data_IF_010606864852
#
_entry.id   IF_010606864852
#
_cell.length_a   1.000
_cell.length_b   1.000
_cell.length_c   1.000
_cell.angle_alpha   90.00
_cell.angle_beta   90.00
_cell.angle_gamma   90.00
#
_symmetry.space_group_name_H-M   'P 1'
#
loop_
_entity.id
_entity.type
_entity.pdbx_description
1 polymer ?
#
# COMPACT_ATOMS: atom_id res chain seq x y z
N UNK A 1 -15.95 6.50 26.15
CA UNK A 1 -16.12 7.14 25.49
C UNK A 1 -14.40 6.53 24.49
N UNK A 2 -15.26 5.61 23.74
CA UNK A 2 -13.98 5.35 22.35
C UNK A 2 -13.71 6.10 21.84
N UNK A 3 -12.03 6.27 21.17
CA UNK A 3 -11.68 6.71 20.68
C UNK A 3 -10.90 5.68 19.02
N UNK A 4 -10.99 6.57 17.96
CA UNK A 4 -10.21 6.17 16.56
C UNK A 4 -9.13 7.30 15.97
N UNK A 5 -7.64 6.63 16.15
CA UNK A 5 -6.89 7.67 15.47
C UNK A 5 -7.20 7.29 13.90
N UNK A 6 -7.41 8.25 12.70
CA UNK A 6 -7.60 8.03 11.30
C UNK A 6 -5.75 8.02 11.16
N UNK A 7 -4.68 7.40 10.69
CA UNK A 7 -3.95 8.11 9.80
C UNK A 7 -3.83 8.14 8.07
N UNK A 8 -4.00 8.74 7.87
CA UNK A 8 -4.67 9.21 6.22
C UNK A 8 -3.46 9.38 5.45
N UNK A 9 -2.92 9.26 4.09
CA UNK A 9 -1.54 9.42 3.67
C UNK A 9 -2.38 9.38 2.15
N UNK A 10 -2.66 10.56 1.81
CA UNK A 10 -2.60 10.85 0.81
C UNK A 10 -1.69 10.89 -0.31
N UNK A 11 -1.75 11.74 -1.74
CA UNK A 11 -0.56 12.32 -2.81
C UNK A 11 0.23 13.30 -1.78
N UNK A 12 -0.23 14.31 -1.11
CA UNK A 12 0.31 15.52 -0.86
C UNK A 12 0.55 15.96 0.74
N UNK A 13 -0.41 14.77 0.93
CA UNK A 13 -0.03 14.96 2.89
C UNK A 13 -0.11 13.71 3.57
N UNK A 14 0.49 13.53 4.37
CA UNK A 14 0.07 12.37 5.58
C UNK A 14 -0.36 13.63 6.69
N UNK A 15 -1.65 12.83 7.19
CA UNK A 15 -2.24 13.36 8.11
C UNK A 15 -3.19 12.21 9.33
N UNK A 16 -3.03 12.48 10.73
CA UNK A 16 -3.27 12.41 12.13
C UNK A 16 -4.70 12.87 12.40
N UNK A 17 -5.72 12.01 12.45
CA UNK A 17 -7.15 12.32 12.62
C UNK A 17 -7.66 11.74 14.26
N UNK A 18 -8.67 12.33 15.18
CA UNK A 18 -8.87 11.73 16.13
C UNK A 18 -10.05 11.93 16.65
N UNK A 19 -10.80 11.22 16.11
CA UNK A 19 -12.21 10.74 16.13
C UNK A 19 -13.19 10.15 17.92
N UNK A 20 -13.97 10.77 18.19
CA UNK A 20 -14.98 9.71 18.86
C UNK A 20 -15.63 9.06 18.86
N UNK A 21 -16.54 7.98 19.33
CA UNK A 21 -17.49 7.06 19.14
C UNK A 21 -18.93 7.94 18.25
N UNK A 22 -19.11 9.26 18.50
CA UNK A 22 -20.17 9.94 17.81
C UNK A 22 -19.67 10.49 16.63
N UNK A 23 -18.33 10.06 16.37
CA UNK A 23 -17.71 11.10 14.69
C UNK A 23 -17.62 12.76 15.06
N UNK A 24 -17.37 12.92 16.15
CA UNK A 24 -16.96 14.52 16.76
C UNK A 24 -15.37 14.27 16.24
N UNK A 25 -14.05 15.26 15.47
CA UNK A 25 -13.86 15.30 15.86
C UNK A 25 -12.43 15.95 16.74
N UNK A 26 -12.13 15.03 17.74
CA UNK A 26 -11.24 15.70 18.77
C UNK A 26 -9.73 16.75 18.57
N UNK A 27 -9.27 16.24 17.65
CA UNK A 27 -7.97 16.76 17.53
C UNK A 27 -7.31 16.31 15.91
N UNK A 28 -6.59 17.29 15.03
CA UNK A 28 -5.84 16.51 13.75
C UNK A 28 -4.55 17.19 13.67
N UNK A 29 -3.44 16.60 13.47
CA UNK A 29 -2.18 17.23 12.54
C UNK A 29 -2.36 16.88 11.29
N UNK A 30 -1.14 17.59 10.28
CA UNK A 30 -1.29 17.38 8.94
C UNK A 30 0.46 17.99 8.72
N UNK A 31 1.45 17.05 7.67
CA UNK A 31 2.65 17.58 7.26
C UNK A 31 2.72 17.17 5.66
N UNK A 32 3.06 18.04 4.51
CA UNK A 32 3.04 17.96 3.51
C UNK A 32 4.15 16.58 3.23
N UNK A 33 4.00 15.91 1.81
CA UNK A 33 4.74 14.97 1.50
C UNK A 33 4.56 15.68 -0.38
N UNK A 34 5.99 15.64 -0.52
CA UNK A 34 6.63 15.66 -1.68
C UNK A 34 7.19 14.54 -2.70
N UNK A 35 6.24 14.38 -3.81
CA UNK A 35 6.92 14.04 -4.81
C UNK A 35 8.02 14.38 -6.01
N UNK A 36 9.10 13.12 -6.02
CA UNK A 36 9.87 13.29 -7.09
C UNK A 36 9.05 13.23 -8.55
N UNK A 37 9.22 13.81 -9.97
CA UNK A 37 8.39 14.03 -10.70
C UNK A 37 9.88 13.86 -12.06
N UNK A 38 9.49 13.24 -12.64
CA UNK A 38 10.01 12.94 -13.89
C UNK A 38 9.25 13.15 -15.11
N UNK A 39 9.22 12.74 -16.32
CA UNK A 39 8.32 13.02 -17.63
C UNK A 39 7.63 11.47 -17.44
N UNK A 40 8.35 9.85 -17.24
CA UNK A 40 7.55 8.96 -17.11
C UNK A 40 7.90 8.70 -15.14
N UNK A 41 8.32 8.91 -14.40
CA UNK A 41 8.33 9.03 -12.82
C UNK A 41 7.39 9.72 -11.80
N UNK A 42 7.07 9.12 -10.75
CA UNK A 42 6.09 9.99 -9.88
C UNK A 42 6.46 8.90 -8.45
N UNK A 43 7.52 8.98 -7.88
CA UNK A 43 7.93 8.71 -6.38
C UNK A 43 8.04 9.40 -5.51
N UNK A 44 7.96 8.68 -4.42
CA UNK A 44 8.05 9.31 -3.01
C UNK A 44 8.86 8.09 -2.23
N UNK A 45 9.12 8.83 -0.84
CA UNK A 45 10.24 8.26 0.31
C UNK A 45 9.28 7.60 1.19
N UNK A 46 9.21 6.32 1.52
CA UNK A 46 8.49 5.40 2.24
C UNK A 46 9.18 5.42 3.72
N UNK A 47 10.21 6.08 3.69
CA UNK A 47 10.85 6.24 5.34
C UNK A 47 10.53 7.66 5.97
N UNK A 48 10.48 8.52 4.23
CA UNK A 48 9.97 10.11 5.07
C UNK A 48 7.98 9.60 5.93
N UNK A 49 7.31 8.77 4.91
CA UNK A 49 6.40 8.73 5.27
C UNK A 49 5.99 8.15 7.01
N UNK A 50 7.07 7.04 6.85
CA UNK A 50 7.17 6.88 8.58
C UNK A 50 7.17 7.90 9.60
N UNK A 51 8.43 8.09 9.55
CA UNK A 51 8.82 9.81 10.53
C UNK A 51 7.61 10.42 10.18
N UNK A 52 7.13 11.37 9.16
CA UNK A 52 5.95 11.92 9.07
C UNK A 52 4.74 11.12 10.02
N UNK A 53 4.53 10.01 9.58
CA UNK A 53 3.26 9.13 10.51
C UNK A 53 3.45 9.87 11.64
N UNK A 54 5.05 9.37 12.42
CA UNK A 54 4.87 8.95 13.72
C UNK A 54 4.93 10.62 13.97
N UNK A 55 5.52 11.62 13.47
CA UNK A 55 5.16 13.30 14.45
C UNK A 55 4.13 13.47 13.97
N UNK A 56 3.12 13.55 12.76
CA UNK A 56 1.82 13.83 13.13
C UNK A 56 0.55 13.14 13.82
N UNK A 57 0.75 11.46 14.51
CA UNK A 57 0.45 11.12 15.55
C UNK A 57 0.30 11.72 17.12
N UNK A 58 2.00 11.87 17.33
CA UNK A 58 2.51 12.43 18.23
C UNK A 58 1.69 13.81 18.42
N UNK A 59 2.13 14.58 17.40
CA UNK A 59 1.43 16.10 17.69
C UNK A 59 -0.44 16.14 17.75
N UNK A 60 -1.02 14.96 17.58
CA UNK A 60 -2.35 14.52 17.38
C UNK A 60 -2.57 13.94 18.78
N UNK A 61 -2.00 13.60 19.29
CA UNK A 61 -2.23 12.98 20.63
C UNK A 61 -1.42 14.15 21.85
N UNK A 62 -0.99 14.79 21.82
CA UNK A 62 -0.28 15.60 22.63
C UNK A 62 -1.65 16.46 22.91
N UNK A 63 -2.50 16.84 21.71
CA UNK A 63 -3.67 17.97 21.55
C UNK A 63 -4.56 17.56 22.61
N UNK A 64 -4.75 16.13 22.79
CA UNK A 64 -6.12 15.78 23.49
C UNK A 64 -6.31 15.37 24.99
N UNK A 65 -5.01 15.82 25.76
CA UNK A 65 -4.71 15.65 27.21
C UNK A 65 -4.83 14.44 27.94
N UNK A 66 -4.21 13.08 27.12
CA UNK A 66 -3.84 11.94 27.79
C UNK A 66 -5.15 10.94 27.60
N UNK A 67 -6.16 11.45 26.91
CA UNK A 67 -7.40 10.63 26.31
C UNK A 67 -6.85 9.22 25.65
N UNK A 68 -7.01 8.42 25.92
CA UNK A 68 -6.90 6.85 25.39
C UNK A 68 -6.72 6.86 23.68
N UNK A 69 -6.47 6.62 23.08
CA UNK A 69 -6.32 5.65 21.88
C UNK A 69 -6.88 4.47 21.56
N UNK A 70 -8.24 4.31 21.83
CA UNK A 70 -8.76 2.65 21.48
C UNK A 70 -8.09 1.60 20.07
N UNK A 71 -8.78 2.54 19.11
CA UNK A 71 -8.20 2.25 17.97
C UNK A 71 -7.07 3.13 17.10
N UNK A 72 -6.33 2.72 16.04
CA UNK A 72 -5.75 2.77 15.05
C UNK A 72 -6.05 2.24 13.75
N UNK A 73 -6.45 3.45 13.12
CA UNK A 73 -7.36 2.92 11.22
C UNK A 73 -5.70 3.31 10.26
N UNK A 74 -5.64 2.97 9.04
CA UNK A 74 -4.63 3.87 7.94
C UNK A 74 -5.35 3.61 6.82
N UNK A 75 -5.58 4.58 6.35
CA UNK A 75 -6.29 5.40 5.04
C UNK A 75 -5.11 5.39 4.17
N UNK A 76 -5.00 5.13 2.49
CA UNK A 76 -3.87 5.56 1.43
C UNK A 76 -4.71 5.96 0.54
N UNK A 77 -3.93 6.44 -0.90
CA UNK A 77 -3.98 6.26 -2.10
C UNK A 77 -3.53 4.93 -2.52
N UNK A 78 -4.59 4.03 -2.92
CA UNK A 78 -4.36 2.55 -3.20
C UNK A 78 -3.53 2.77 -5.05
N UNK A 79 -3.07 1.44 -5.68
CA UNK A 79 -1.92 1.49 -7.14
C UNK A 79 -0.93 2.26 -6.85
N UNK A 80 -0.20 2.40 -5.45
CA UNK A 80 1.68 2.58 -5.51
C UNK A 80 2.27 1.53 -4.63
N UNK A 81 3.32 1.02 -5.76
CA UNK A 81 3.98 0.06 -5.21
C UNK A 81 4.95 0.26 -4.63
N UNK A 82 5.22 -0.77 -3.44
CA UNK A 82 6.94 -0.15 -2.06
C UNK A 82 7.22 -1.68 -2.79
N UNK A 83 8.46 -2.02 -2.71
CA UNK A 83 9.07 -3.10 -2.23
C UNK A 83 9.93 -3.09 -1.01
N UNK A 84 9.36 -4.06 -0.15
CA UNK A 84 10.18 -4.22 1.66
C UNK A 84 11.56 -5.49 1.29
N UNK A 85 12.53 -5.11 2.13
CA UNK A 85 13.13 -6.12 2.17
C UNK A 85 12.54 -6.89 3.35
N UNK A 86 13.50 -8.16 4.13
CA UNK A 86 12.89 -9.13 5.02
C UNK A 86 12.91 -8.49 6.44
N UNK A 87 13.26 -6.91 6.68
CA UNK A 87 13.55 -6.40 7.64
C UNK A 87 12.62 -5.26 7.68
N UNK A 88 11.88 -4.87 6.61
CA UNK A 88 10.64 -4.19 6.21
C UNK A 88 11.09 -2.91 6.25
N UNK A 89 12.29 -3.06 5.40
CA UNK A 89 13.15 -1.50 4.65
C UNK A 89 12.26 -1.39 2.96
N UNK A 90 12.10 -0.54 3.05
CA UNK A 90 11.55 0.56 1.53
C UNK A 90 12.92 0.04 0.72
N UNK A 91 13.29 -1.08 -0.34
CA UNK A 91 14.58 -1.61 -1.23
C UNK A 91 14.30 0.03 -2.52
N UNK A 92 13.14 0.51 -2.89
CA UNK A 92 13.38 1.54 -3.91
C UNK A 92 12.17 2.46 -3.03
N UNK A 93 12.37 4.10 -4.00
CA UNK A 93 11.23 4.78 -3.44
C UNK A 93 9.69 4.53 -3.98
N UNK A 94 9.31 4.92 -3.18
CA UNK A 94 7.34 3.99 -3.87
C UNK A 94 7.53 4.50 -5.50
N UNK A 95 6.78 3.67 -6.09
CA UNK A 95 5.95 3.65 -7.48
C UNK A 95 4.57 4.20 -6.97
N UNK A 96 4.55 5.54 -7.68
CA UNK A 96 3.11 6.03 -7.19
C UNK A 96 2.07 5.46 -8.27
N UNK A 97 0.65 5.83 -8.11
CA UNK A 97 -1.00 5.86 -9.12
C UNK A 97 -0.11 6.22 -10.66
N UNK A 98 0.32 7.32 -10.67
CA UNK A 98 0.57 8.25 -11.98
C UNK A 98 2.22 8.16 -12.54
N UNK A 99 3.06 6.78 -11.88
CA UNK A 99 4.01 6.09 -12.55
C UNK A 99 3.82 5.31 -13.89
N UNK A 100 4.54 5.91 -14.83
CA UNK A 100 3.91 5.18 -16.26
C UNK A 100 5.67 4.20 -16.41
N UNK A 101 6.08 4.21 -16.02
CA UNK A 101 7.38 3.05 -16.07
C UNK A 101 6.71 1.37 -16.75
N UNK A 102 5.95 1.39 -15.95
CA UNK A 102 5.56 -0.23 -15.84
C UNK A 102 4.62 0.03 -17.45
N UNK A 103 4.45 0.27 -18.54
CA UNK A 103 3.15 0.90 -19.32
C UNK A 103 3.64 -0.31 -20.44
N UNK A 104 4.82 -0.94 -20.82
CA UNK A 104 5.39 -1.90 -21.43
C UNK A 104 5.08 -3.36 -20.85
N UNK A 105 5.27 -3.32 -19.67
CA UNK A 105 4.93 -4.47 -18.89
C UNK A 105 3.19 -4.88 -18.93
N UNK A 106 2.70 -3.75 -18.45
CA UNK A 106 1.25 -3.64 -18.97
C UNK A 106 0.86 -3.87 -20.07
N UNK A 107 1.49 -3.63 -21.02
CA UNK A 107 1.16 -4.30 -22.21
C UNK A 107 1.41 -5.48 -22.56
N UNK A 108 2.35 -6.17 -22.04
CA UNK A 108 3.12 -7.43 -22.03
C UNK A 108 2.30 -8.70 -21.27
N UNK A 109 1.60 -8.07 -19.99
CA UNK A 109 0.52 -9.07 -19.49
C UNK A 109 -0.36 -8.96 -20.38
N UNK A 110 -0.86 -7.87 -20.85
CA UNK A 110 -2.39 -8.26 -21.95
C UNK A 110 -2.52 -9.45 -23.05
N UNK A 111 -1.25 -9.80 -23.32
CA UNK A 111 -1.00 -10.63 -24.24
C UNK A 111 -0.75 -12.19 -23.85
N UNK A 112 -0.54 -12.30 -22.61
CA UNK A 112 -0.27 -13.77 -21.75
C UNK A 112 -1.62 -14.51 -22.30
N UNK A 113 -1.33 -15.79 -22.11
CA UNK A 113 -2.50 -16.80 -22.51
C UNK A 113 -3.34 -16.70 -21.73
N UNK A 114 -2.83 -16.87 -20.30
CA UNK A 114 -3.92 -16.68 -19.11
C UNK A 114 -4.60 -15.56 -18.60
N UNK A 115 -4.23 -13.97 -19.35
CA UNK A 115 -5.00 -13.27 -19.01
C UNK A 115 -6.24 -13.28 -19.82
N UNK A 116 -7.05 -13.17 -18.83
CA UNK A 116 -8.86 -13.55 -19.45
C UNK A 116 -9.16 -12.41 -20.07
N UNK A 117 -10.03 -12.63 -21.01
CA UNK A 117 -10.69 -11.08 -21.58
C UNK A 117 -11.18 -10.25 -21.00
N UNK A 118 -11.11 -9.38 -20.46
CA UNK A 118 -11.63 -8.21 -19.92
C UNK A 118 -12.87 -7.98 -19.33
N UNK A 119 -13.88 -8.86 -20.07
CA UNK A 119 -15.07 -9.01 -19.69
C UNK A 119 -15.54 -10.28 -18.50
N UNK A 120 -14.71 -10.64 -18.47
CA UNK A 120 -15.32 -11.82 -17.30
C UNK A 120 -14.48 -12.25 -15.46
N UNK A 121 -13.85 -10.68 -15.15
CA UNK A 121 -13.29 -10.71 -14.18
C UNK A 121 -13.67 -9.68 -13.47
N UNK A 122 -13.43 -8.31 -13.17
CA UNK A 122 -12.98 -6.98 -12.71
C UNK A 122 -13.79 -6.14 -12.93
N UNK A 123 -13.68 -5.75 -14.37
CA UNK A 123 -14.06 -4.55 -15.26
C UNK A 123 -12.45 -3.88 -15.13
N UNK A 124 -11.46 -4.02 -14.91
CA UNK A 124 -10.56 -3.35 -14.43
C UNK A 124 -9.70 -3.70 -15.75
N UNK A 125 -9.49 -2.76 -16.47
CA UNK A 125 -8.33 -3.33 -17.85
C UNK A 125 -6.54 -2.89 -16.84
N UNK A 126 -5.80 -3.98 -17.73
CA UNK A 126 -4.68 -3.56 -17.09
C UNK A 126 -3.87 -2.34 -17.78
N UNK A 127 -3.41 -1.90 -16.74
CA UNK A 127 -2.33 -0.14 -17.43
C UNK A 127 -1.72 -0.25 -16.34
N UNK A 128 -0.48 0.31 -16.58
CA UNK A 128 0.75 1.47 -16.02
C UNK A 128 0.73 1.56 -14.64
N UNK A 129 -0.52 1.55 -14.00
CA UNK A 129 -1.20 2.66 -12.34
C UNK A 129 -1.38 0.95 -11.94
N UNK A 130 -1.34 -0.42 -12.22
CA UNK A 130 -1.84 -1.05 -11.23
C UNK A 130 -0.41 -1.76 -10.54
N UNK A 131 -0.51 -2.49 -9.53
CA UNK A 131 0.49 -2.95 -8.99
C UNK A 131 1.17 -4.40 -9.67
N UNK A 132 0.69 -4.84 -10.58
CA UNK A 132 1.10 -6.38 -11.01
C UNK A 132 2.09 -6.02 -12.05
N UNK A 133 1.56 -4.87 -12.85
CA UNK A 133 2.60 -4.06 -14.16
C UNK A 133 3.62 -3.60 -13.63
N UNK A 134 3.64 -2.68 -12.61
CA UNK A 134 5.04 -2.16 -11.46
C UNK A 134 6.01 -3.13 -10.90
N UNK A 135 5.48 -4.57 -10.41
CA UNK A 135 5.95 -5.24 -10.16
C UNK A 135 7.16 -6.46 -10.65
N UNK A 136 6.38 -6.42 -11.88
CA UNK A 136 6.92 -7.03 -13.19
C UNK A 136 7.75 -6.01 -13.73
N UNK A 137 7.86 -4.62 -13.68
CA UNK A 137 8.88 -4.05 -14.04
C UNK A 137 9.87 -3.96 -13.22
N UNK A 138 9.51 -4.15 -11.56
CA UNK A 138 10.74 -4.53 -10.91
C UNK A 138 11.63 -5.29 -11.37
N UNK A 139 11.05 -6.70 -11.40
CA UNK A 139 11.82 -7.86 -11.58
C UNK A 139 12.32 -7.35 -13.16
N UNK A 140 12.37 -6.80 -13.98
CA UNK A 140 13.00 -6.89 -15.32
C UNK A 140 13.68 -5.94 -15.71
N UNK A 141 13.70 -4.69 -14.68
CA UNK A 141 14.72 -3.66 -14.78
C UNK A 141 15.68 -3.64 -13.69
N UNK A 142 15.10 -4.02 -12.31
CA UNK A 142 15.74 -3.72 -10.97
C UNK A 142 15.75 -5.18 -10.53
N UNK A 143 16.56 -6.74 -11.03
CA UNK A 143 17.07 -7.98 -10.49
C UNK A 143 17.36 -7.62 -9.33
N UNK A 144 18.50 -6.72 -8.52
CA UNK A 144 18.68 -6.70 -7.36
C UNK A 144 18.35 -6.52 -6.33
N UNK A 145 17.16 -6.05 -6.97
CA UNK A 145 15.92 -5.36 -6.13
C UNK A 145 14.75 -6.09 -5.94
N UNK A 146 14.30 -6.86 -7.04
CA UNK A 146 13.43 -7.75 -6.85
C UNK A 146 14.06 -9.05 -5.99
N UNK A 147 15.06 -9.65 -6.23
CA UNK A 147 16.22 -10.62 -5.75
C UNK A 147 15.69 -10.57 -3.99
N UNK A 148 16.26 -9.58 -3.77
CA UNK A 148 16.04 -8.78 -2.27
C UNK A 148 14.74 -8.80 -1.63
N UNK A 149 13.85 -8.38 -2.37
CA UNK A 149 12.40 -8.06 -2.46
C UNK A 149 11.13 -8.86 -1.32
N UNK A 150 11.06 -9.03 0.05
CA UNK A 150 10.49 -9.75 0.93
C UNK A 150 8.80 -9.91 0.60
N UNK A 151 7.98 -8.08 0.27
CA UNK A 151 7.21 -8.65 0.02
C UNK A 151 7.09 -7.06 -0.98
N UNK A 152 6.03 -7.32 -1.43
CA UNK A 152 5.30 -6.16 -2.25
C UNK A 152 4.34 -5.31 -2.25
N UNK A 153 4.38 -3.86 -1.12
CA UNK A 153 3.11 -3.57 -0.68
C UNK A 153 2.59 -2.28 -0.85
N UNK A 154 1.24 -1.89 -0.66
CA UNK A 154 0.72 -0.86 -0.71
C UNK A 154 1.16 0.49 0.64
N UNK A 155 0.62 1.18 -0.06
CA UNK A 155 1.33 2.51 0.89
C UNK A 155 0.17 2.14 2.63
N UNK A 156 -0.69 1.79 2.57
CA UNK A 156 -1.69 1.73 3.80
C UNK A 156 -1.00 -0.04 4.31
N UNK A 157 -0.42 -0.48 3.79
CA UNK A 157 0.08 -1.89 4.00
C UNK A 157 1.59 -1.65 4.55
N UNK A 158 2.37 -1.04 3.89
CA UNK A 158 3.43 -0.76 4.53
C UNK A 158 3.31 -0.06 5.98
N UNK A 159 2.47 0.95 6.06
CA UNK A 159 2.40 1.72 7.53
C UNK A 159 1.77 1.18 8.24
N UNK A 160 0.99 -0.22 8.11
CA UNK A 160 0.22 -0.88 9.25
C UNK A 160 1.53 -2.41 9.04
N UNK A 161 2.51 -2.33 8.45
CA UNK A 161 3.43 -3.11 8.83
C UNK A 161 4.59 -2.46 9.77
N UNK A 162 4.55 -1.28 9.73
CA UNK A 162 5.63 -0.49 10.57
C UNK A 162 4.84 -0.25 11.83
N UNK A 163 3.47 -0.21 12.34
CA UNK A 163 2.69 -0.79 13.43
C UNK A 163 2.93 -1.85 13.85
N UNK A 164 2.70 -2.92 13.28
CA UNK A 164 2.20 -3.90 13.99
C UNK A 164 2.72 -5.40 13.53
N UNK A 165 4.31 -5.23 12.41
CA UNK A 165 5.05 -6.38 12.43
C UNK A 165 3.94 -7.29 10.90
N UNK A 166 3.03 -6.95 10.58
CA UNK A 166 1.91 -7.85 9.63
C UNK A 166 2.15 -7.21 8.39
N UNK A 167 1.88 -8.71 7.19
CA UNK A 167 2.24 -7.97 6.30
C UNK A 167 0.90 -8.25 5.75
N UNK A 168 -0.07 -7.73 5.93
CA UNK A 168 -2.05 -7.90 5.24
C UNK A 168 -2.31 -6.14 4.25
N UNK A 169 -2.75 -6.78 3.40
CA UNK A 169 -3.98 -5.57 2.42
C UNK A 169 -5.10 -5.59 2.64
N UNK A 170 -6.06 -4.73 1.96
CA UNK A 170 -7.41 -4.87 1.91
C UNK A 170 -7.55 -5.14 0.58
N UNK A 171 -8.92 -5.85 0.15
CA UNK A 171 -9.92 -5.84 -1.06
C UNK A 171 -9.31 -4.82 -2.16
N UNK A 172 -9.50 -3.63 -1.87
CA UNK A 172 -9.48 -3.00 -2.40
C UNK A 172 -8.01 -2.29 -3.44
N UNK A 173 -6.97 -2.56 -2.46
CA UNK A 173 -5.57 -2.86 -2.81
C UNK A 173 -5.10 -4.28 -3.71
N UNK A 174 -5.73 -5.33 -2.48
CA UNK A 174 -5.78 -6.37 -3.61
C UNK A 174 -6.22 -6.78 -5.23
N UNK A 175 -7.21 -5.87 -4.89
CA UNK A 175 -7.90 -5.47 -6.83
C UNK A 175 -6.96 -5.28 -7.53
N UNK A 176 -6.00 -3.94 -6.93
CA UNK A 176 -5.14 -3.86 -7.65
C UNK A 176 -4.06 -5.02 -8.50
N UNK A 177 -4.12 -5.96 -7.67
CA UNK A 177 -2.98 -7.25 -8.67
C UNK A 177 -3.94 -8.00 -9.45
N UNK A 178 -5.55 -7.87 -9.78
CA UNK A 178 -6.30 -8.58 -10.13
C UNK A 178 -6.77 -9.84 -9.16
N UNK A 179 -7.18 -9.55 -7.56
CA UNK A 179 -7.65 -10.61 -7.25
C UNK A 179 -8.63 -10.68 -6.88
N UNK A 180 -8.68 -11.81 -7.22
CA UNK A 180 -10.47 -12.77 -7.32
C UNK A 180 -11.43 -12.53 -5.97
N UNK A 181 -12.26 -11.98 -5.68
CA UNK A 181 -12.84 -10.72 -4.63
C UNK A 181 -13.55 -12.54 -4.31
N UNK A 182 -14.58 -12.76 -5.47
CA UNK A 182 -15.27 -14.37 -4.62
C UNK A 182 -14.94 -15.46 -4.86
N UNK A 183 -13.16 -15.70 -5.22
CA UNK A 183 -12.49 -17.08 -4.79
C UNK A 183 -11.69 -16.72 -3.62
N UNK A 184 -11.19 -14.99 -3.41
CA UNK A 184 -10.50 -15.04 -2.40
C UNK A 184 -8.98 -15.62 -2.89
N UNK A 185 -8.38 -15.46 -3.92
CA UNK A 185 -7.26 -15.52 -4.46
C UNK A 185 -6.67 -15.02 -5.56
N UNK A 186 -5.70 -14.10 -5.51
CA UNK A 186 -4.70 -13.83 -6.04
C UNK A 186 -4.54 -14.55 -7.63
N UNK A 187 -4.39 -13.99 -8.63
CA UNK A 187 -3.95 -14.38 -10.10
C UNK A 187 -3.31 -15.43 -10.44
N UNK A 188 -3.26 -16.64 -9.73
CA UNK A 188 -2.09 -17.50 -9.51
C UNK A 188 -1.22 -17.77 -10.74
N UNK A 189 -2.31 -18.47 -11.59
CA UNK A 189 -2.33 -18.57 -13.15
C UNK A 189 -1.38 -17.37 -13.97
N UNK A 190 -1.54 -16.43 -13.48
CA UNK A 190 -0.75 -15.48 -14.18
C UNK A 190 0.82 -15.02 -13.58
N UNK A 191 0.60 -14.90 -12.42
CA UNK A 191 1.77 -14.47 -11.09
C UNK A 191 2.91 -15.97 -11.82
N UNK A 192 1.98 -17.22 -12.14
CA UNK A 192 2.52 -18.28 -12.33
C UNK A 192 3.93 -18.03 -13.33
N UNK A 193 2.66 -17.56 -14.85
CA UNK A 193 3.31 -17.34 -16.31
C UNK A 193 4.66 -16.35 -16.61
N UNK A 194 4.46 -15.27 -15.13
CA UNK A 194 5.45 -13.89 -15.18
C UNK A 194 6.11 -14.76 -13.93
N UNK A 195 6.41 -15.49 -13.28
CA UNK A 195 7.71 -16.14 -12.57
C UNK A 195 7.36 -15.06 -11.57
N UNK A 196 6.35 -14.79 -10.59
CA UNK A 196 6.19 -14.16 -9.75
C UNK A 196 5.79 -14.89 -8.71
N UNK A 197 6.13 -14.98 -7.57
CA UNK A 197 5.73 -16.27 -6.42
C UNK A 197 4.61 -15.33 -5.57
N UNK A 198 3.84 -15.69 -5.17
CA UNK A 198 2.70 -15.46 -4.75
C UNK A 198 2.97 -15.20 -3.24
N UNK A 199 4.24 -15.64 -2.96
CA UNK A 199 5.03 -15.49 -1.15
C UNK A 199 5.15 -14.05 -1.10
N UNK A 200 5.44 -13.05 -2.39
CA UNK A 200 5.63 -11.67 -1.75
C UNK A 200 4.26 -10.73 -1.78
N UNK A 201 3.37 -11.25 -2.24
CA UNK A 201 2.28 -10.48 -1.80
C UNK A 201 1.75 -10.63 -0.45
N UNK A 202 1.11 -9.50 0.10
CA UNK A 202 0.23 -9.87 1.77
C UNK A 202 -0.62 -10.60 1.30
N UNK A 203 -1.09 -10.73 2.85
CA UNK A 203 -2.01 -11.29 3.22
C UNK A 203 -3.59 -10.52 2.13
N UNK A 204 -4.47 -10.85 2.10
CA UNK A 204 -5.78 -10.28 2.28
C UNK A 204 -6.57 -11.05 3.12
N UNK A 205 -7.37 -9.38 3.89
CA UNK A 205 -8.03 -9.54 5.20
C UNK A 205 -9.57 -8.39 4.63
N UNK A 206 -10.48 -8.84 5.73
CA UNK A 206 -11.66 -7.77 5.51
C UNK A 206 -11.08 -6.48 5.76
N UNK A 207 -11.86 -4.93 4.96
CA UNK A 207 -11.48 -3.87 5.26
C UNK A 207 -12.09 -3.89 6.87
N UNK A 208 -11.64 -3.31 8.22
CA UNK A 208 -11.96 -3.52 9.33
C UNK A 208 -11.24 -4.56 9.93
N UNK A 209 -10.92 -5.09 9.63
CA UNK A 209 -10.30 -6.26 10.54
C UNK A 209 -9.35 -6.20 11.43
N UNK A 210 -9.45 -6.33 12.76
CA UNK A 210 -8.12 -5.88 13.70
C UNK A 210 -6.72 -7.06 13.49
N UNK A 211 -6.02 -6.54 12.88
CA UNK A 211 -4.64 -7.39 12.46
C UNK A 211 -3.94 -7.22 13.15
N UNK A 212 -3.46 -6.48 14.59
CA UNK A 212 -2.70 -6.49 15.62
C UNK A 212 -2.76 -5.50 16.46
N UNK A 213 -1.70 -5.30 17.47
CA UNK A 213 -1.91 -4.17 18.53
C UNK A 213 -0.24 -3.27 17.90
N UNK A 214 -0.23 -2.06 18.20
CA UNK A 214 0.33 -1.05 17.40
C UNK A 214 2.31 -1.70 18.43
N UNK A 215 2.83 -1.98 18.09
CA UNK A 215 4.32 -1.90 18.63
C UNK A 215 4.78 -0.98 19.37
N UNK A 216 5.44 -1.06 20.43
CA UNK A 216 6.52 0.21 21.23
C UNK A 216 7.26 0.51 19.68
N UNK A 217 7.14 1.77 20.25
CA UNK A 217 8.09 2.48 18.51
C UNK A 217 9.31 2.82 19.45
#
# INVERSE_FOLDING_TARGET
MKTILVLNMGMKSIRSIIFDEEGNKLASSSLPIVSLLTEETVTQDPAEWWSKACRVIQETVSDINNIPIDYLTVTSSSSCLICVDKHGNALLPCMMVSDKRAKAESDSIMKLSTFPPVKNRTNLGMDASLLLPKALWVKNHEEQIFEKTSKFLSPNDYLIMKFTGKHVTDYMNAHKWHYDTEKKQYPFEILNELDISTDLLPEVVNPGTCVGTVSPM
#
